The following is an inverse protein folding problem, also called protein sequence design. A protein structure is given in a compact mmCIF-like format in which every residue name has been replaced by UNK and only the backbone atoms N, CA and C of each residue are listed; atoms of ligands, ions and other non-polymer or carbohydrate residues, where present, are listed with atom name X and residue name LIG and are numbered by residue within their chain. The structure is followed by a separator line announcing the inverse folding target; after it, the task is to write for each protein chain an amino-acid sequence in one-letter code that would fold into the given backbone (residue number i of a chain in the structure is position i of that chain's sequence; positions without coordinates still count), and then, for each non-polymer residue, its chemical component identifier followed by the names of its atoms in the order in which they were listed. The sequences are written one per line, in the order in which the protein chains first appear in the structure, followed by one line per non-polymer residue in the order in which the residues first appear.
data_IF_601999329298
#
_entry.id   IF_601999329298
#
_cell.length_a   1.000
_cell.length_b   1.000
_cell.length_c   1.000
_cell.angle_alpha   90.00
_cell.angle_beta   90.00
_cell.angle_gamma   90.00
#
_symmetry.space_group_name_H-M   'P 1'
#
loop_
_entity.id
_entity.type
_entity.pdbx_description
1 polymer ?
#
# COMPACT_ATOMS: atom_id res chain seq x y z
N UNK A 1 -4.78 1.75 -17.49
CA UNK A 1 -4.12 1.25 -16.61
C UNK A 1 -3.79 2.31 -15.28
N UNK A 2 -3.06 1.28 -14.24
CA UNK A 2 -3.37 2.38 -12.98
C UNK A 2 -2.46 3.18 -12.91
N UNK A 3 -2.66 4.13 -12.25
CA UNK A 3 -1.59 5.48 -12.51
C UNK A 3 -1.19 6.11 -10.97
N UNK A 4 -0.16 6.09 -10.84
CA UNK A 4 0.55 6.25 -9.20
C UNK A 4 -0.92 7.88 -8.77
N UNK A 5 -1.47 8.75 -9.51
CA UNK A 5 -2.63 9.67 -9.03
C UNK A 5 -3.85 8.83 -8.60
N UNK A 6 -4.32 7.55 -9.21
CA UNK A 6 -5.01 6.59 -8.89
C UNK A 6 -4.73 5.80 -8.34
N UNK A 7 -3.61 5.77 -7.64
CA UNK A 7 -3.44 4.74 -5.96
C UNK A 7 -3.59 5.80 -5.02
N UNK A 8 -3.43 6.99 -5.24
CA UNK A 8 -3.46 7.87 -3.90
C UNK A 8 -4.42 8.50 -4.02
N UNK A 9 -5.43 8.56 -5.06
CA UNK A 9 -6.95 8.96 -5.07
C UNK A 9 -7.68 7.75 -3.95
N UNK A 10 -7.65 6.54 -4.62
CA UNK A 10 -8.10 5.61 -4.08
C UNK A 10 -7.64 5.77 -2.22
N UNK A 11 -6.31 5.34 -1.83
CA UNK A 11 -6.26 5.76 -0.84
C UNK A 11 -6.51 6.56 0.03
N UNK A 12 -6.65 8.09 -0.47
CA UNK A 12 -7.55 9.21 0.35
C UNK A 12 -8.73 8.74 0.35
N UNK A 13 -9.36 8.15 -0.54
CA UNK A 13 -10.83 7.82 -0.05
C UNK A 13 -11.29 7.12 0.73
N UNK A 14 -10.31 6.10 1.39
CA UNK A 14 -10.68 5.27 2.37
C UNK A 14 -9.96 5.16 3.46
N UNK A 15 -8.37 5.97 3.08
CA UNK A 15 -7.73 6.33 4.57
C UNK A 15 -8.33 6.79 6.02
N UNK A 16 -9.33 7.50 5.98
CA UNK A 16 -9.89 7.49 7.29
C UNK A 16 -10.76 6.52 7.62
N UNK A 17 -11.27 5.71 7.22
CA UNK A 17 -12.10 4.41 7.27
C UNK A 17 -11.28 3.16 8.28
N UNK A 18 -10.23 3.55 7.50
CA UNK A 18 -8.92 2.26 7.63
C UNK A 18 -8.02 3.03 8.71
N UNK A 19 -8.08 3.98 8.83
CA UNK A 19 -7.08 5.02 10.38
C UNK A 19 -6.06 5.11 9.58
N UNK A 20 -5.46 4.74 8.12
CA UNK A 20 -4.54 4.98 7.48
C UNK A 20 -3.70 5.98 8.21
N UNK A 21 -2.04 6.37 8.66
CA UNK A 21 -1.47 7.39 8.36
C UNK A 21 -0.11 7.59 7.67
N UNK A 22 -0.12 6.63 7.41
CA UNK A 22 1.16 6.53 6.05
C UNK A 22 1.19 5.87 4.86
N UNK A 23 1.47 5.71 3.75
CA UNK A 23 1.01 4.43 2.48
C UNK A 23 2.15 5.06 1.85
N UNK A 24 2.88 3.88 1.82
CA UNK A 24 4.46 3.97 0.83
C UNK A 24 4.10 2.79 -0.17
N UNK A 25 4.31 2.79 -1.38
CA UNK A 25 4.34 2.06 -2.76
C UNK A 25 5.82 1.61 -3.07
N UNK A 26 5.38 0.37 -3.19
CA UNK A 26 7.12 0.03 -3.33
C UNK A 26 7.15 -1.35 -4.42
N UNK A 27 8.15 -1.85 -4.99
CA UNK A 27 8.46 -3.31 -6.00
C UNK A 27 8.22 -2.45 -7.00
N UNK A 28 7.47 -3.48 -8.27
CA UNK A 28 8.26 -3.06 -9.49
C UNK A 28 7.31 -1.82 -9.78
N UNK A 29 5.92 -1.36 -9.03
CA UNK A 29 5.82 -0.03 -9.59
C UNK A 29 6.59 0.89 -9.58
N UNK A 30 6.87 0.91 -7.94
CA UNK A 30 7.71 2.34 -7.87
C UNK A 30 8.91 2.63 -8.40
N UNK A 31 9.67 1.20 -8.89
CA UNK A 31 10.48 1.05 -9.63
C UNK A 31 10.51 1.33 -11.31
N UNK A 32 9.53 1.38 -11.74
CA UNK A 32 8.84 2.07 -12.84
C UNK A 32 9.57 0.74 -13.81
N UNK A 33 9.44 -0.52 -13.42
CA UNK A 33 9.46 -1.85 -14.48
C UNK A 33 8.45 -2.36 -14.53
N UNK A 34 7.24 -2.12 -14.60
CA UNK A 34 5.95 -2.70 -14.27
C UNK A 34 5.08 -2.54 -15.68
N UNK A 35 3.84 -3.93 -15.09
CA UNK A 35 3.63 -3.93 -16.22
C UNK A 35 2.05 -3.86 -15.96
N UNK A 36 0.97 -3.33 -16.95
CA UNK A 36 -0.77 -3.44 -16.14
C UNK A 36 -1.00 -4.08 -15.61
N UNK A 37 -0.26 -5.99 -14.96
CA UNK A 37 -0.72 -6.58 -14.61
C UNK A 37 0.04 -6.75 -13.24
N UNK A 38 0.82 -6.29 -13.07
CA UNK A 38 2.01 -6.43 -12.12
C UNK A 38 1.07 -5.92 -10.53
N UNK A 39 1.56 -6.59 -9.64
CA UNK A 39 1.07 -6.53 -8.44
C UNK A 39 1.32 -5.20 -7.47
N UNK A 40 0.35 -4.42 -6.74
CA UNK A 40 0.91 -2.76 -6.02
C UNK A 40 1.15 -3.64 -4.45
N UNK A 41 2.49 -3.28 -4.25
CA UNK A 41 3.10 -3.86 -3.10
C UNK A 41 2.96 -1.86 -2.39
N UNK A 42 2.32 -1.96 -1.31
CA UNK A 42 1.75 -1.04 -0.24
C UNK A 42 2.50 -1.73 1.00
N UNK A 43 3.52 -0.82 1.72
CA UNK A 43 3.07 -0.47 3.10
C UNK A 43 2.99 0.54 3.79
N UNK A 44 2.06 0.11 5.00
CA UNK A 44 0.77 1.22 5.46
C UNK A 44 0.90 1.52 6.91
N UNK A 45 1.48 2.22 7.42
CA UNK A 45 0.95 2.49 8.32
C UNK A 45 -0.28 2.93 8.82
N UNK A 46 -0.79 2.71 10.25
CA UNK A 46 -1.95 2.81 10.99
C UNK A 46 -2.11 3.89 12.31
N UNK A 47 -2.82 4.74 12.51
CA UNK A 47 -2.55 5.18 13.83
C UNK A 47 -2.89 4.65 15.14
N UNK A 48 -2.90 3.52 14.93
CA UNK A 48 -2.58 2.88 16.18
C UNK A 48 -1.49 1.17 15.94
N UNK A 49 -0.96 0.97 16.90
CA UNK A 49 -0.02 0.03 16.63
C UNK A 49 -0.11 -1.00 16.72
N UNK A 50 -1.21 -1.45 17.47
CA UNK A 50 -2.68 -2.97 17.53
C UNK A 50 -3.53 -2.89 16.27
N UNK A 51 -3.06 -3.17 15.17
CA UNK A 51 -4.18 -3.57 14.20
C UNK A 51 -4.68 -4.84 13.80
N UNK A 52 -5.65 -5.13 13.76
CA UNK A 52 -6.47 -6.61 13.79
C UNK A 52 -6.13 -6.87 12.18
N UNK A 53 -5.78 -8.28 11.98
CA UNK A 53 -5.43 -9.16 11.21
C UNK A 53 -6.75 -9.06 9.73
N UNK A 54 -8.07 -8.84 10.44
CA UNK A 54 -9.07 -8.55 9.78
C UNK A 54 -9.17 -7.35 9.00
N UNK A 55 -8.37 -6.25 9.97
CA UNK A 55 -8.71 -5.33 9.16
C UNK A 55 -7.50 -5.07 7.68
N UNK A 56 -6.35 -5.54 8.25
CA UNK A 56 -5.28 -5.64 7.22
C UNK A 56 -6.08 -6.28 5.90
N UNK A 57 -6.49 -7.78 6.32
CA UNK A 57 -7.02 -8.16 4.63
C UNK A 57 -8.34 -7.55 4.00
N UNK A 58 -9.24 -6.81 5.12
CA UNK A 58 -9.92 -6.15 4.10
C UNK A 58 -9.29 -5.47 3.76
N UNK A 59 -8.85 -4.56 3.79
CA UNK A 59 -8.03 -3.41 3.27
C UNK A 59 -7.41 -3.92 1.87
N UNK A 60 -6.95 -5.25 1.95
CA UNK A 60 -6.37 -5.50 0.75
C UNK A 60 -7.54 -6.19 0.06
N UNK A 61 -8.53 -6.64 0.20
CA UNK A 61 -9.27 -6.98 -0.90
C UNK A 61 -9.94 -5.73 -1.12
N UNK A 62 -10.50 -4.84 -0.43
CA UNK A 62 -10.92 -3.54 -0.88
C UNK A 62 -10.07 -2.72 -2.25
N UNK A 63 -8.84 -2.74 -1.64
CA UNK A 63 -7.56 -2.29 -3.08
C UNK A 63 -7.95 -3.46 -4.04
N UNK A 64 -7.69 -4.88 -3.67
CA UNK A 64 -7.66 -5.54 -5.17
C UNK A 64 -9.39 -5.30 -6.06
N UNK A 65 -10.07 -5.52 -4.96
CA UNK A 65 -11.76 -4.82 -5.87
C UNK A 65 -11.50 -3.54 -6.48
N UNK A 66 -11.18 -2.71 -5.80
CA UNK A 66 -10.94 -1.00 -6.73
C UNK A 66 -10.22 -1.65 -7.47
N UNK A 67 -8.75 -1.74 -8.24
CA UNK A 67 -8.17 -1.84 -9.13
C UNK A 67 -7.84 -3.07 -9.86
N UNK A 68 -8.48 -4.20 -9.57
CA UNK A 68 -8.67 -5.14 -10.21
C UNK A 68 -7.27 -5.66 -10.58
N UNK A 69 -6.22 -5.92 -9.14
CA UNK A 69 -5.17 -6.37 -9.33
C UNK A 69 -4.97 -7.31 -8.21
N UNK A 70 -4.02 -7.86 -7.83
CA UNK A 70 -3.25 -8.44 -6.84
C UNK A 70 -2.59 -7.48 -5.89
N UNK A 71 -2.71 -6.93 -4.35
CA UNK A 71 -2.27 -6.32 -4.25
C UNK A 71 -1.65 -6.92 -2.87
N UNK A 72 -0.58 -6.75 -2.74
CA UNK A 72 0.39 -6.77 -1.03
C UNK A 72 0.19 -5.83 -0.07
N UNK A 73 0.03 -6.14 1.05
CA UNK A 73 -0.26 -5.26 2.17
C UNK A 73 0.47 -5.32 3.31
N UNK A 74 2.26 -4.95 3.39
CA UNK A 74 2.69 -4.89 4.34
C UNK A 74 2.58 -3.84 5.45
N UNK A 75 1.97 -4.26 7.08
CA UNK A 75 1.53 -3.57 8.10
C UNK A 75 3.31 -2.96 8.44
N UNK A 76 3.82 -1.95 8.52
CA UNK A 76 4.52 -1.35 9.33
C UNK A 76 4.31 -1.10 10.88
N UNK A 77 5.74 -0.85 11.61
CA UNK A 77 6.93 -1.01 11.00
C UNK A 77 7.63 -2.35 10.58
N UNK A 78 8.41 -2.55 10.03
CA UNK A 78 9.01 -3.48 9.09
C UNK A 78 10.36 -3.27 9.95
N UNK A 79 10.80 -4.70 10.19
CA UNK A 79 12.58 -4.98 10.51
C UNK A 79 13.75 -3.98 9.50
N UNK A 80 14.31 -3.89 10.39
CA UNK A 80 15.78 -3.31 9.51
C UNK A 80 16.02 -3.95 8.18
N UNK A 81 16.08 -5.30 8.92
CA UNK A 81 16.89 -6.01 7.57
C UNK A 81 16.24 -5.88 6.38
N UNK A 82 14.27 -6.20 6.31
CA UNK A 82 13.90 -6.36 5.72
C UNK A 82 13.76 -4.58 4.96
N UNK A 83 14.01 -3.95 5.75
CA UNK A 83 13.90 -2.83 4.57
C UNK A 83 14.81 -2.47 3.55
N UNK A 84 16.22 -3.01 3.92
CA UNK A 84 17.02 -3.40 2.75
C UNK A 84 17.28 -3.55 1.67
N UNK A 85 15.84 -4.33 1.29
CA UNK A 85 15.48 -5.08 0.17
C UNK A 85 14.57 -4.31 -0.29
N UNK A 86 14.07 -2.80 0.20
CA UNK A 86 13.22 -1.93 -0.39
C UNK A 86 14.37 -0.72 -1.34
N UNK A 87 14.60 -0.89 -2.62
CA UNK A 87 15.44 -0.39 -3.16
C UNK A 87 14.81 0.60 -3.36
N UNK A 88 13.40 1.17 -3.51
CA UNK A 88 13.08 2.55 -4.39
C UNK A 88 11.25 2.61 -3.75
N UNK A 89 11.00 3.79 -3.06
CA UNK A 89 9.34 3.83 -2.65
C UNK A 89 8.72 5.40 -3.26
N UNK A 90 7.86 5.39 -3.18
CA UNK A 90 7.13 6.36 -3.40
C UNK A 90 5.89 6.26 -2.52
N UNK A 91 6.21 7.46 -1.60
CA UNK A 91 4.95 8.21 -0.51
C UNK A 91 3.47 8.55 -1.18
N UNK A 92 2.75 7.29 -1.15
CA UNK A 92 1.49 7.63 -1.53
C UNK A 92 0.20 8.72 -0.76
N UNK A 93 0.47 8.79 0.28
CA UNK A 93 -0.25 9.31 1.41
C UNK A 93 0.28 9.40 2.83
N UNK A 94 0.42 10.45 3.30
CA UNK A 94 0.65 10.62 4.60
C UNK A 94 -0.33 11.90 5.33
N UNK A 95 -0.70 10.93 6.58
CA UNK A 95 -1.60 12.08 7.07
C UNK A 95 -0.86 13.06 8.19
#
# INVERSE_FOLDING_TARGET
MLTIDDIKKTIESIAQEYKLTKVTLFGSRARGNFREDSDVDLLVEFTTESVSLLRIISLKHRLEDAWNLKVDVIHAPIPKEAMIIIEKEIEIYAA
#
